data_IF_761625985769
#
_entry.id   IF_761625985769
#
_cell.length_a   1.000
_cell.length_b   1.000
_cell.length_c   1.000
_cell.angle_alpha   90.00
_cell.angle_beta   90.00
_cell.angle_gamma   90.00
#
_symmetry.space_group_name_H-M   'P 1'
#
loop_
_entity.id
_entity.type
_entity.pdbx_description
1 polymer ?
#
# COMPACT_ATOMS: atom_id res chain seq x y z
N UNK A 1 49.16 -41.48 -42.46
CA UNK A 1 47.40 -40.95 -42.28
C UNK A 1 47.16 -40.54 -40.90
N UNK A 2 47.22 -39.36 -40.54
CA UNK A 2 46.50 -38.94 -39.25
C UNK A 2 45.16 -38.61 -39.91
N UNK A 3 44.48 -38.65 -38.51
CA UNK A 3 43.60 -38.46 -38.73
C UNK A 3 42.96 -37.08 -37.73
N UNK A 4 42.75 -35.92 -38.18
CA UNK A 4 42.75 -34.98 -36.93
C UNK A 4 41.19 -34.68 -36.88
N UNK A 5 40.62 -35.26 -35.64
CA UNK A 5 39.45 -35.10 -35.23
C UNK A 5 39.13 -33.81 -34.48
N UNK A 6 38.01 -32.97 -35.83
CA UNK A 6 37.33 -31.76 -35.34
C UNK A 6 36.36 -31.98 -34.32
N UNK A 7 36.36 -31.72 -32.90
CA UNK A 7 35.76 -31.36 -31.89
C UNK A 7 35.06 -30.27 -31.78
N UNK A 8 33.97 -30.23 -32.51
CA UNK A 8 32.75 -28.61 -32.89
C UNK A 8 32.22 -28.17 -31.12
N UNK A 9 32.73 -27.16 -30.62
CA UNK A 9 32.60 -27.15 -29.23
C UNK A 9 31.15 -26.08 -29.31
N UNK A 10 29.63 -26.88 -29.54
CA UNK A 10 28.30 -26.02 -29.26
C UNK A 10 28.31 -25.59 -27.86
N UNK A 11 28.37 -24.16 -28.14
CA UNK A 11 28.21 -23.33 -26.71
C UNK A 11 26.53 -22.83 -27.01
N UNK A 12 26.05 -23.82 -25.97
CA UNK A 12 24.78 -23.57 -25.66
C UNK A 12 24.56 -22.34 -24.72
N UNK A 13 24.82 -21.03 -25.78
CA UNK A 13 23.65 -19.93 -25.24
C UNK A 13 22.14 -20.28 -24.40
N UNK A 14 22.42 -20.34 -23.26
CA UNK A 14 21.07 -20.25 -22.42
C UNK A 14 20.49 -18.43 -22.73
N UNK A 15 19.83 -18.14 -23.38
CA UNK A 15 19.03 -16.70 -23.09
C UNK A 15 18.34 -16.67 -22.41
N UNK A 16 19.04 -15.86 -20.92
CA UNK A 16 18.22 -16.24 -19.32
C UNK A 16 17.36 -14.94 -19.82
N UNK A 17 15.77 -15.75 -19.75
CA UNK A 17 14.73 -14.87 -20.25
C UNK A 17 14.41 -13.71 -19.02
N UNK A 18 14.74 -12.17 -19.11
CA UNK A 18 14.41 -11.61 -18.25
C UNK A 18 13.12 -11.91 -17.22
N UNK A 19 13.16 -11.56 -16.18
CA UNK A 19 11.81 -11.96 -15.31
C UNK A 19 10.75 -11.01 -15.32
N UNK A 20 9.74 -11.14 -15.93
CA UNK A 20 8.27 -10.44 -16.31
C UNK A 20 8.15 -9.71 -14.72
N UNK A 21 8.34 -8.33 -14.78
CA UNK A 21 7.81 -7.77 -13.61
C UNK A 21 6.67 -7.17 -13.67
N UNK A 22 5.39 -7.24 -12.78
CA UNK A 22 4.46 -6.29 -12.91
C UNK A 22 4.00 -5.60 -11.29
N UNK A 23 3.37 -4.84 -11.65
CA UNK A 23 2.62 -3.80 -10.22
C UNK A 23 1.31 -3.90 -9.73
N UNK A 24 1.73 -4.19 -8.65
CA UNK A 24 0.68 -4.58 -7.97
C UNK A 24 -0.32 -3.22 -6.95
N UNK A 25 -1.08 -2.79 -7.29
CA UNK A 25 -2.43 -1.21 -6.43
C UNK A 25 -3.00 -2.15 -5.78
N UNK A 26 -2.67 -1.59 -4.18
CA UNK A 26 -3.70 -1.92 -3.19
C UNK A 26 -4.66 -0.91 -2.47
N UNK A 27 -5.68 -0.55 -2.87
CA UNK A 27 -6.27 0.82 -2.55
C UNK A 27 -6.13 0.82 -0.14
N UNK A 28 -6.23 2.16 -0.10
CA UNK A 28 -7.27 1.92 1.76
C UNK A 28 -8.29 1.92 2.12
N UNK A 29 -8.39 2.27 2.62
CA UNK A 29 -9.76 2.19 3.57
C UNK A 29 -10.89 2.93 2.52
N UNK A 30 -11.94 2.66 2.15
CA UNK A 30 -13.06 2.97 1.56
C UNK A 30 -14.33 2.57 2.14
N UNK A 31 -15.40 3.09 1.13
CA UNK A 31 -16.61 2.54 0.91
C UNK A 31 -16.75 0.94 0.49
N UNK A 32 -17.65 0.09 0.55
CA UNK A 32 -17.81 -1.38 -0.28
C UNK A 32 -17.84 -1.18 -1.38
N UNK A 33 -17.76 -0.26 -2.38
CA UNK A 33 -18.24 -0.04 -3.72
C UNK A 33 -16.69 0.29 -4.01
N UNK A 34 -15.75 -0.01 -3.53
CA UNK A 34 -14.21 -0.40 -3.67
C UNK A 34 -14.19 -1.61 -4.12
N UNK A 35 -14.50 -2.73 -4.05
CA UNK A 35 -14.77 -3.67 -4.79
C UNK A 35 -15.24 -3.74 -5.99
N UNK A 36 -15.77 -2.70 -6.69
CA UNK A 36 -15.77 -2.60 -7.84
C UNK A 36 -14.30 -2.22 -8.61
N UNK A 37 -14.37 -2.96 -9.61
CA UNK A 37 -12.82 -2.52 -10.31
C UNK A 37 -12.40 -0.96 -10.91
N UNK A 38 -13.99 -0.73 -10.93
CA UNK A 38 -13.74 1.02 -11.87
C UNK A 38 -13.36 2.21 -10.83
N UNK A 39 -14.05 1.75 -9.43
CA UNK A 39 -14.30 2.71 -8.56
C UNK A 39 -12.57 2.82 -7.68
N UNK A 40 -12.17 1.44 -7.53
CA UNK A 40 -10.99 0.76 -7.04
C UNK A 40 -9.93 1.81 -8.38
N UNK A 41 -9.73 1.79 -9.63
CA UNK A 41 -9.38 2.25 -10.73
C UNK A 41 -8.84 3.87 -10.40
N UNK A 42 -10.58 4.36 -10.17
CA UNK A 42 -10.82 5.54 -9.89
C UNK A 42 -10.13 5.98 -8.32
N UNK A 43 -9.92 5.18 -7.64
CA UNK A 43 -8.96 5.80 -6.52
C UNK A 43 -7.54 6.03 -6.55
N UNK A 44 -6.78 5.37 -7.71
CA UNK A 44 -5.52 5.33 -7.58
C UNK A 44 -5.29 6.82 -8.64
N UNK A 45 -6.54 7.33 -9.42
CA UNK A 45 -6.07 8.12 -9.95
C UNK A 45 -5.35 7.37 -11.47
N UNK A 46 -5.98 7.70 -12.43
CA UNK A 46 -5.23 7.47 -14.21
C UNK A 46 -3.82 8.42 -13.79
N UNK A 47 -3.39 9.79 -13.55
CA UNK A 47 -2.17 9.86 -14.01
C UNK A 47 -1.14 9.22 -13.02
N UNK A 48 -1.62 8.53 -11.61
CA UNK A 48 -0.42 8.29 -11.17
C UNK A 48 -0.28 6.52 -11.55
N UNK A 49 -1.70 5.99 -11.80
CA UNK A 49 -1.36 4.56 -12.66
C UNK A 49 -0.41 4.76 -13.82
N UNK A 50 -0.48 5.65 -14.72
CA UNK A 50 -0.11 5.95 -15.74
C UNK A 50 1.68 6.46 -15.61
N UNK A 51 1.82 7.00 -14.45
CA UNK A 51 3.50 7.79 -14.21
C UNK A 51 4.30 5.94 -13.77
N UNK A 52 3.57 5.68 -12.76
CA UNK A 52 4.46 3.92 -11.98
C UNK A 52 4.35 3.36 -13.00
N UNK A 53 3.58 3.22 -14.06
CA UNK A 53 3.13 1.55 -15.31
C UNK A 53 4.10 2.59 -16.54
N UNK A 54 5.15 3.66 -16.56
CA UNK A 54 5.81 3.89 -17.38
C UNK A 54 4.88 3.74 -18.65
N UNK A 55 3.50 4.59 -18.67
CA UNK A 55 2.53 4.92 -19.70
C UNK A 55 1.72 3.81 -20.00
N UNK A 56 1.31 2.74 -19.04
CA UNK A 56 0.98 1.28 -19.33
C UNK A 56 1.78 0.18 -19.62
N UNK A 57 3.41 0.58 -20.29
CA UNK A 57 4.17 -0.54 -20.51
C UNK A 57 4.49 -2.16 -19.49
N UNK A 58 3.94 -1.57 -18.29
CA UNK A 58 4.41 -2.25 -17.49
C UNK A 58 3.05 -3.09 -17.45
N UNK A 59 2.93 -4.44 -17.00
CA UNK A 59 1.81 -5.49 -16.18
C UNK A 59 1.36 -4.77 -15.08
N UNK A 60 0.12 -3.86 -14.71
CA UNK A 60 -0.24 -4.15 -13.52
C UNK A 60 -1.81 -4.71 -13.45
N UNK A 61 -1.87 -4.63 -11.81
CA UNK A 61 -3.02 -5.53 -11.12
C UNK A 61 -3.63 -4.47 -10.24
N UNK A 62 -4.93 -3.70 -10.23
CA UNK A 62 -5.82 -2.75 -9.44
C UNK A 62 -6.59 -3.36 -8.58
N UNK A 63 -6.03 -4.19 -7.37
CA UNK A 63 -7.42 -4.64 -6.29
C UNK A 63 -8.29 -3.77 -6.09
N UNK A 64 -9.43 -4.96 -6.36
CA UNK A 64 -10.70 -4.66 -5.94
C UNK A 64 -11.54 -4.86 -4.68
N UNK A 65 -10.69 -4.83 -3.77
CA UNK A 65 -11.50 -5.37 -2.39
C UNK A 65 -12.81 -4.40 -1.71
N UNK A 66 -13.29 -5.12 -0.32
CA UNK A 66 -13.66 -4.44 0.69
C UNK A 66 -13.16 -3.83 1.33
N UNK A 67 -12.23 -2.38 1.23
CA UNK A 67 -11.50 -1.90 1.88
C UNK A 67 -12.48 -1.71 3.68
N UNK A 68 -13.39 -1.82 3.88
CA UNK A 68 -14.14 -1.87 5.11
C UNK A 68 -13.84 -3.09 6.34
N UNK A 69 -13.60 -4.38 5.88
CA UNK A 69 -12.77 -5.58 6.40
C UNK A 69 -12.15 -5.50 7.30
N UNK A 70 -11.77 -6.60 7.96
CA UNK A 70 -10.84 -6.48 8.87
C UNK A 70 -9.85 -6.98 8.06
N UNK A 71 -8.25 -6.45 8.32
CA UNK A 71 -7.70 -7.10 7.09
C UNK A 71 -7.02 -8.17 6.84
N UNK A 72 -7.41 -9.18 7.74
CA UNK A 72 -6.85 -10.81 7.47
C UNK A 72 -8.09 -11.29 6.34
N UNK A 73 -9.59 -10.26 6.01
CA UNK A 73 -10.48 -10.73 5.60
C UNK A 73 -9.78 -10.34 3.90
N UNK A 74 -9.56 -8.54 4.04
CA UNK A 74 -9.01 -7.89 2.75
C UNK A 74 -7.80 -8.58 2.81
N UNK A 75 -7.29 -9.08 3.16
CA UNK A 75 -5.70 -9.78 2.68
C UNK A 75 -5.93 -11.39 1.95
N UNK A 76 -7.60 -12.10 2.69
CA UNK A 76 -7.60 -13.10 1.59
C UNK A 76 -8.14 -12.73 0.35
N UNK A 77 -9.24 -11.74 0.06
CA UNK A 77 -9.57 -11.23 -0.89
C UNK A 77 -8.48 -10.23 -1.91
N UNK A 78 -7.40 -9.84 -1.46
CA UNK A 78 -6.23 -9.13 -2.19
C UNK A 78 -5.17 -10.83 -2.61
N UNK A 79 -5.28 -11.40 -1.99
CA UNK A 79 -4.34 -12.10 -2.46
C UNK A 79 -5.37 -13.34 -3.43
N UNK A 80 -6.31 -13.14 -3.28
CA UNK A 80 -6.78 -14.04 -4.45
C UNK A 80 -7.00 -13.61 -5.58
N UNK A 81 -7.15 -12.46 -5.76
CA UNK A 81 -6.99 -11.61 -6.99
C UNK A 81 -5.16 -11.49 -7.74
N UNK A 82 -3.97 -11.34 -6.88
CA UNK A 82 -2.72 -11.28 -7.43
C UNK A 82 -2.46 -12.52 -7.97
N UNK A 83 -2.59 -13.40 -6.92
CA UNK A 83 -2.53 -14.82 -7.28
C UNK A 83 -3.03 -15.27 -8.45
N UNK A 84 -4.20 -15.02 -8.69
CA UNK A 84 -5.46 -15.32 -10.13
C UNK A 84 -4.33 -14.40 -10.95
N UNK A 85 -3.88 -13.13 -11.07
CA UNK A 85 -3.63 -12.45 -11.87
C UNK A 85 -2.28 -12.50 -12.58
N UNK A 86 -1.57 -13.12 -11.34
CA UNK A 86 0.16 -13.53 -11.57
C UNK A 86 0.17 -14.58 -12.53
N UNK A 87 -0.83 -15.64 -12.08
CA UNK A 87 -0.68 -17.21 -12.91
C UNK A 87 -1.27 -16.66 -14.38
N UNK A 88 -2.22 -16.08 -14.39
CA UNK A 88 -2.85 -15.25 -15.56
C UNK A 88 -1.77 -14.83 -16.94
N UNK A 89 -1.21 -14.24 -16.09
CA UNK A 89 0.07 -13.31 -17.15
C UNK A 89 0.85 -13.81 -16.94
N UNK A 90 1.68 -14.67 -16.20
CA UNK A 90 2.87 -15.11 -16.01
C UNK A 90 4.19 -13.82 -15.71
N UNK A 91 3.56 -13.77 -14.74
CA UNK A 91 4.31 -13.11 -13.84
C UNK A 91 5.06 -13.16 -12.66
N UNK A 92 6.53 -12.88 -13.11
CA UNK A 92 7.66 -13.75 -11.69
C UNK A 92 7.64 -12.84 -10.96
N UNK A 93 7.40 -11.72 -11.18
CA UNK A 93 7.90 -10.82 -10.03
C UNK A 93 6.98 -9.63 -9.77
N UNK A 94 6.40 -8.88 -8.61
CA UNK A 94 5.76 -7.92 -8.98
C UNK A 94 6.65 -6.53 -7.79
N UNK A 95 6.17 -5.52 -8.00
CA UNK A 95 6.03 -4.31 -6.94
C UNK A 95 4.88 -4.29 -6.23
N UNK A 96 4.88 -3.88 -5.08
CA UNK A 96 3.57 -3.73 -4.75
C UNK A 96 3.20 -2.45 -4.39
N UNK A 97 2.27 -1.33 -4.59
CA UNK A 97 2.29 -0.29 -4.28
C UNK A 97 0.89 -0.21 -3.69
N UNK A 98 1.24 0.75 -2.14
CA UNK A 98 -0.22 0.39 -1.40
C UNK A 98 -0.17 1.91 -1.07
N UNK A 99 -1.48 2.41 -0.44
CA UNK A 99 -1.80 3.38 0.13
C UNK A 99 -2.78 3.11 1.70
N UNK A 100 -2.27 3.62 2.60
CA UNK A 100 -3.17 3.89 3.78
C UNK A 100 -3.19 2.14 4.44
N UNK A 101 -4.60 1.85 4.75
CA UNK A 101 -4.98 0.75 5.41
C UNK A 101 -4.29 -0.96 4.28
N UNK A 102 -3.92 -0.52 3.08
CA UNK A 102 -3.43 -1.16 1.84
C UNK A 102 -2.38 -1.54 2.26
N UNK A 103 -1.61 -0.72 2.79
CA UNK A 103 0.08 -1.42 3.47
C UNK A 103 -0.09 -1.99 4.59
N UNK A 104 -1.15 -1.76 5.77
CA UNK A 104 -1.47 -3.12 6.71
C UNK A 104 -2.18 -4.34 6.18
N UNK A 105 -3.13 -4.23 5.20
CA UNK A 105 -3.18 -5.48 4.31
C UNK A 105 -2.37 -6.08 3.90
N UNK A 106 -1.35 -5.75 2.79
CA UNK A 106 0.36 -6.41 1.91
C UNK A 106 1.24 -7.13 3.47
N UNK A 107 1.07 -5.74 4.39
CA UNK A 107 1.95 -6.55 6.01
C UNK A 107 1.16 -7.42 6.60
N UNK A 108 0.07 -7.49 7.04
CA UNK A 108 -1.02 -8.95 7.36
C UNK A 108 -0.65 -10.26 6.40
N UNK A 109 -0.49 -10.08 4.82
CA UNK A 109 0.17 -11.23 4.08
C UNK A 109 1.17 -11.86 4.10
N UNK A 110 2.67 -10.52 4.26
CA UNK A 110 4.12 -10.93 4.93
C UNK A 110 4.06 -11.40 5.97
N UNK A 111 3.17 -11.06 6.93
CA UNK A 111 3.08 -11.81 8.34
C UNK A 111 3.16 -13.06 8.60
N UNK A 112 2.13 -13.14 7.81
CA UNK A 112 1.10 -14.46 8.03
C UNK A 112 1.41 -15.42 7.30
N UNK A 113 2.37 -16.45 6.54
CA UNK A 113 2.62 -17.03 4.88
C UNK A 113 1.46 -17.90 5.02
N UNK A 114 1.79 -18.71 6.53
CA UNK A 114 0.67 -20.16 6.44
C UNK A 114 -0.54 -19.93 6.63
N UNK A 115 -1.34 -19.02 6.88
CA UNK A 115 -2.83 -18.20 6.79
C UNK A 115 -3.39 -18.49 5.67
N UNK A 116 -3.15 -18.59 4.63
CA UNK A 116 -3.72 -18.81 3.38
C UNK A 116 -2.80 -18.89 2.43
N UNK A 117 -2.95 -20.72 1.87
CA UNK A 117 -2.16 -21.27 0.74
C UNK A 117 -1.71 -20.37 -0.25
N UNK A 118 -2.15 -19.00 -0.70
CA UNK A 118 -1.52 -18.10 -1.25
C UNK A 118 -0.99 -17.44 -1.04
N UNK A 119 -0.50 -17.03 0.33
CA UNK A 119 0.29 -16.20 0.64
C UNK A 119 1.69 -16.38 0.59
N UNK A 120 2.61 -17.53 0.80
CA UNK A 120 3.50 -17.85 0.75
C UNK A 120 3.86 -17.75 -0.92
N UNK A 121 3.15 -18.13 -2.22
CA UNK A 121 3.69 -17.74 -3.22
C UNK A 121 3.61 -16.48 -4.18
N UNK A 122 3.11 -16.19 -3.28
CA UNK A 122 2.61 -13.75 -3.31
C UNK A 122 4.21 -13.57 -3.47
N UNK A 123 4.17 -14.02 -1.40
CA UNK A 123 5.34 -13.35 -1.12
C UNK A 123 6.83 -13.44 -1.76
N UNK A 124 6.58 -15.16 -2.28
CA UNK A 124 8.17 -15.32 -3.10
C UNK A 124 8.43 -14.53 -4.16
N UNK A 125 7.64 -14.03 -4.78
CA UNK A 125 7.61 -13.28 -6.12
C UNK A 125 7.48 -11.48 -5.90
N UNK A 126 7.10 -10.90 -4.51
CA UNK A 126 7.59 -9.50 -4.10
C UNK A 126 8.80 -9.00 -4.12
N UNK A 127 9.01 -8.52 -4.96
CA UNK A 127 10.64 -7.52 -5.09
C UNK A 127 10.60 -6.72 -4.16
N UNK A 128 9.46 -5.73 -4.00
CA UNK A 128 9.85 -4.50 -2.47
C UNK A 128 8.04 -4.12 -2.81
N UNK A 129 7.90 -3.57 -1.45
CA UNK A 129 6.46 -2.96 -1.09
C UNK A 129 6.98 -1.25 -1.19
N UNK A 130 6.16 -0.69 -1.91
CA UNK A 130 6.27 1.03 -1.62
C UNK A 130 5.06 1.34 -0.84
N UNK A 131 4.95 1.87 0.53
CA UNK A 131 3.96 2.12 1.41
C UNK A 131 3.45 3.54 1.28
N UNK A 132 2.54 4.37 1.00
CA UNK A 132 1.82 5.64 0.94
C UNK A 132 1.09 5.80 2.18
N UNK A 133 1.82 6.46 3.31
CA UNK A 133 0.51 6.72 4.42
C UNK A 133 0.06 5.47 5.29
N UNK A 134 0.90 4.60 5.35
CA UNK A 134 0.27 3.56 6.24
C UNK A 134 -0.01 3.64 7.39
N UNK A 135 -1.04 3.25 8.05
CA UNK A 135 -1.00 3.07 9.79
C UNK A 135 -0.05 2.34 10.63
N UNK A 136 0.79 2.20 10.08
CA UNK A 136 1.71 0.50 10.79
C UNK A 136 1.48 0.72 12.41
N UNK A 137 1.61 2.20 13.37
CA UNK A 137 1.61 2.11 14.65
C UNK A 137 0.19 2.53 14.55
N UNK A 138 -1.22 2.50 13.83
CA UNK A 138 -2.25 2.88 14.46
C UNK A 138 -2.94 4.39 13.59
N UNK A 139 -3.45 4.91 14.23
CA UNK A 139 -3.94 6.39 13.96
C UNK A 139 -4.74 6.69 14.39
N UNK A 140 -4.47 7.75 15.53
CA UNK A 140 -5.19 8.96 16.22
C UNK A 140 -6.44 9.45 15.69
N UNK A 141 -7.09 9.65 14.12
CA UNK A 141 -8.13 9.78 14.26
C UNK A 141 -9.07 8.44 13.61
N UNK A 142 -8.14 7.29 13.49
CA UNK A 142 -9.08 6.27 13.85
C UNK A 142 -9.77 5.82 14.96
N UNK A 143 -9.18 6.13 16.14
CA UNK A 143 -9.40 6.24 17.33
C UNK A 143 -10.96 6.79 17.68
N UNK A 144 -11.41 8.13 16.99
CA UNK A 144 -12.64 8.96 17.16
C UNK A 144 -13.30 8.35 15.99
N UNK A 145 -13.21 7.08 15.10
CA UNK A 145 -14.65 6.54 14.42
C UNK A 145 -15.91 6.12 15.11
N UNK A 146 -16.94 6.68 14.87
CA UNK A 146 -18.15 6.65 15.70
C UNK A 146 -18.53 7.89 17.01
N UNK A 147 -17.49 8.20 16.84
CA UNK A 147 -17.83 9.79 18.40
C UNK A 147 -18.12 10.95 17.13
N UNK A 148 -17.53 10.53 16.13
CA UNK A 148 -17.50 12.40 15.60
C UNK A 148 -18.87 12.39 14.61
N UNK A 149 -19.90 12.94 15.25
CA UNK A 149 -20.86 13.31 14.63
C UNK A 149 -21.17 14.83 14.51
N UNK A 150 -20.95 15.41 13.02
CA UNK A 150 -21.44 16.35 12.69
C UNK A 150 -21.17 17.35 11.55
N UNK A 151 -22.28 18.15 11.08
CA UNK A 151 -22.32 18.41 10.15
C UNK A 151 -21.32 18.92 9.22
N UNK A 152 -19.95 18.99 9.77
CA UNK A 152 -18.65 19.38 9.19
C UNK A 152 -17.84 18.02 8.56
N UNK A 153 -18.37 16.89 8.69
CA UNK A 153 -17.41 15.84 8.18
C UNK A 153 -18.71 15.60 6.82
N UNK A 154 -18.09 16.09 5.86
CA UNK A 154 -18.90 15.80 4.56
C UNK A 154 -17.84 14.95 3.43
N UNK A 155 -18.78 14.22 2.67
CA UNK A 155 -18.17 13.69 1.99
C UNK A 155 -17.14 12.06 2.05
N UNK A 156 -16.01 12.47 1.72
CA UNK A 156 -15.11 11.10 1.98
C UNK A 156 -14.70 10.96 3.23
N UNK A 157 -14.60 12.58 3.96
CA UNK A 157 -14.51 12.50 5.01
C UNK A 157 -14.92 11.09 6.43
N UNK A 158 -15.94 11.29 5.67
CA UNK A 158 -17.54 10.52 6.66
C UNK A 158 -16.96 9.17 6.45
N UNK A 159 -16.83 9.01 5.07
CA UNK A 159 -16.19 7.22 4.58
C UNK A 159 -15.17 7.17 5.01
N UNK A 160 -14.11 7.86 5.35
CA UNK A 160 -12.90 7.77 6.18
C UNK A 160 -12.97 7.80 7.57
N UNK A 161 -13.57 7.68 8.07
CA UNK A 161 -13.16 8.22 9.75
C UNK A 161 -14.77 8.07 10.25
N UNK A 162 -15.96 8.48 9.91
CA UNK A 162 -17.47 8.45 9.86
C UNK A 162 -17.69 6.67 10.42
N UNK A 163 -17.09 5.64 9.36
CA UNK A 163 -17.44 4.44 9.83
C UNK A 163 -16.58 4.07 10.76
N UNK A 164 -17.15 3.37 12.20
CA UNK A 164 -16.95 2.12 12.90
C UNK A 164 -16.97 0.93 12.20
N UNK A 165 -16.29 1.20 10.95
CA UNK A 165 -16.20 -0.62 10.53
C UNK A 165 -15.12 -1.10 10.54
N UNK A 166 -14.71 -2.37 10.41
CA UNK A 166 -13.87 -3.31 11.12
C UNK A 166 -12.66 -2.97 10.40
N UNK A 167 -11.97 -2.21 9.51
CA UNK A 167 -10.62 -1.90 8.75
C UNK A 167 -10.39 -0.30 9.72
N UNK A 168 -11.30 0.43 10.13
CA UNK A 168 -11.37 1.63 11.18
C UNK A 168 -10.81 0.61 12.59
N UNK A 169 -11.50 -0.28 13.27
CA UNK A 169 -10.88 -0.93 13.93
C UNK A 169 -9.37 -1.38 14.10
N UNK A 170 -9.37 -2.14 12.69
CA UNK A 170 -8.05 -2.65 12.70
C UNK A 170 -6.98 -1.51 13.28
N UNK A 171 -7.63 0.12 12.25
CA UNK A 171 -6.49 0.78 12.29
C UNK A 171 -6.20 2.13 13.54
N UNK A 172 -6.75 1.89 15.12
CA UNK A 172 -7.31 2.47 16.14
C UNK A 172 -6.02 1.61 16.45
N UNK A 173 -5.29 3.10 17.15
CA UNK A 173 -3.78 3.00 17.57
C UNK A 173 -3.43 1.62 18.89
N UNK A 174 -4.69 1.50 20.04
CA UNK A 174 -5.04 -0.24 20.75
C UNK A 174 -4.77 -0.86 19.64
N UNK A 175 -5.59 -0.87 19.02
CA UNK A 175 -5.44 -2.41 17.94
C UNK A 175 -4.52 -2.75 17.15
N UNK A 176 -3.91 -1.72 16.89
CA UNK A 176 -2.22 -2.02 16.04
C UNK A 176 -1.29 -1.97 16.96
N UNK A 177 -1.54 -1.37 18.30
CA UNK A 177 -0.18 -1.98 19.33
C UNK A 177 -0.46 -3.52 19.65
N UNK A 178 -1.63 -4.40 19.73
CA UNK A 178 -1.89 -5.40 20.08
C UNK A 178 -1.74 -6.08 18.72
N UNK A 179 -1.96 -5.84 17.33
CA UNK A 179 -1.46 -6.48 16.34
C UNK A 179 -0.28 -6.63 16.22
N UNK A 180 0.24 -5.39 16.42
CA UNK A 180 1.96 -5.30 16.79
C UNK A 180 2.46 -6.12 17.11
N UNK A 181 2.08 -6.43 18.54
CA UNK A 181 2.85 -7.01 19.39
C UNK A 181 2.88 -8.48 19.20
N UNK A 182 1.93 -9.66 18.27
CA UNK A 182 1.67 -10.63 18.34
C UNK A 182 1.51 -11.01 16.97
N UNK A 183 1.03 -10.24 15.89
CA UNK A 183 0.47 -10.90 15.09
C UNK A 183 1.27 -10.59 13.60
N UNK A 184 1.40 -9.28 13.58
CA UNK A 184 2.58 -8.66 12.30
C UNK A 184 3.94 -8.31 12.97
N UNK A 185 4.55 -8.40 11.53
CA UNK A 185 6.06 -8.33 11.60
C UNK A 185 6.45 -6.72 11.13
N UNK A 186 7.85 -6.83 11.70
CA UNK A 186 8.49 -5.19 11.03
C UNK A 186 8.69 -4.17 11.84
N UNK A 187 7.77 -4.32 12.99
CA UNK A 187 7.96 -2.99 14.11
C UNK A 187 9.38 -3.45 14.93
N UNK A 188 10.03 -2.97 15.96
CA UNK A 188 11.00 -2.33 16.80
C UNK A 188 10.51 -3.73 17.76
N UNK A 189 11.94 -4.71 18.18
CA UNK A 189 11.37 -6.10 19.00
C UNK A 189 10.91 -7.20 18.28
N UNK A 190 9.97 -6.94 17.15
CA UNK A 190 9.01 -7.99 16.01
C UNK A 190 10.47 -8.52 15.33
N UNK A 191 9.80 -9.67 14.77
CA UNK A 191 10.89 -10.13 13.73
C UNK A 191 10.78 -9.34 12.67
N UNK A 192 11.87 -9.21 11.46
CA UNK A 192 11.84 -8.69 10.04
C UNK A 192 10.52 -8.69 9.31
N UNK A 193 10.39 -8.11 8.36
CA UNK A 193 9.72 -8.28 7.33
C UNK A 193 10.23 -9.24 6.70
N UNK A 194 9.67 -10.46 5.20
CA UNK A 194 10.26 -11.42 4.80
C UNK A 194 11.07 -10.28 3.11
N UNK A 195 10.16 -8.83 2.87
CA UNK A 195 10.63 -8.48 2.04
C UNK A 195 10.88 -6.99 2.27
N UNK A 196 11.70 -5.89 1.76
CA UNK A 196 11.51 -4.60 2.03
C UNK A 196 10.41 -3.93 1.16
N UNK A 197 10.34 -3.15 2.53
CA UNK A 197 9.02 -2.19 2.48
C UNK A 197 9.62 -0.77 2.97
N UNK A 198 9.38 0.27 1.79
CA UNK A 198 9.67 1.90 1.86
C UNK A 198 8.29 2.09 2.58
N UNK A 199 8.79 3.31 3.05
CA UNK A 199 7.43 4.30 3.09
C UNK A 199 7.18 5.17 2.89
N UNK A 200 6.49 6.05 2.36
CA UNK A 200 5.93 7.63 2.29
C UNK A 200 5.41 7.79 3.44
N UNK A 201 5.42 8.88 4.25
CA UNK A 201 4.90 9.61 5.28
C UNK A 201 4.67 11.06 4.60
N UNK A 202 3.45 11.64 5.02
CA UNK A 202 3.30 13.08 4.92
C UNK A 202 3.62 13.85 6.20
N UNK A 203 4.25 15.39 5.89
CA UNK A 203 4.99 15.92 7.11
C UNK A 203 4.66 17.36 6.98
N UNK A 204 3.64 17.48 5.96
CA UNK A 204 3.79 18.73 5.86
C UNK A 204 1.83 19.81 5.84
N UNK A 205 0.75 18.91 6.75
CA UNK A 205 -0.90 19.41 6.58
C UNK A 205 -0.95 20.63 6.61
N UNK A 206 -0.20 21.77 7.03
CA UNK A 206 -0.35 22.79 7.11
C UNK A 206 -0.09 24.01 6.12
N UNK A 207 1.44 23.13 5.16
CA UNK A 207 1.94 24.01 4.49
C UNK A 207 0.90 24.28 2.76
N UNK A 208 0.17 23.25 2.77
CA UNK A 208 -0.35 23.33 1.33
C UNK A 208 -1.95 23.40 1.36
N UNK A 209 -2.89 24.44 1.40
CA UNK A 209 -4.60 24.16 1.71
C UNK A 209 -4.74 24.75 0.01
N UNK A 210 -4.77 23.62 -1.32
CA UNK A 210 -5.00 23.94 -2.66
C UNK A 210 -6.87 23.48 -2.45
N UNK A 211 -6.91 22.19 -2.18
CA UNK A 211 -8.08 21.68 -2.28
C UNK A 211 -9.04 22.07 -0.60
N UNK A 212 -10.41 21.85 -0.74
CA UNK A 212 -11.32 21.99 0.01
C UNK A 212 -10.91 20.75 1.43
N UNK A 213 -10.44 19.43 0.57
CA UNK A 213 -10.12 18.74 1.39
C UNK A 213 -9.23 18.60 2.33
N UNK A 214 -8.26 19.46 2.06
CA UNK A 214 -7.13 19.61 2.71
C UNK A 214 -7.56 20.51 4.07
N UNK A 215 -8.75 21.58 4.70
CA UNK A 215 -9.03 22.24 5.36
C UNK A 215 -9.59 20.92 6.23
N UNK A 216 -10.66 20.00 5.55
CA UNK A 216 -10.88 18.93 6.67
C UNK A 216 -9.92 18.23 6.97
N UNK A 217 -9.01 18.08 6.46
CA UNK A 217 -7.72 16.79 6.83
C UNK A 217 -7.15 17.80 8.40
N UNK A 218 -6.95 19.15 7.75
CA UNK A 218 -6.15 20.06 9.09
C UNK A 218 -7.23 19.90 10.11
N UNK A 219 -8.33 19.77 10.07
CA UNK A 219 -9.61 20.02 11.03
C UNK A 219 -9.32 18.52 11.92
N UNK A 220 -9.62 17.61 11.23
CA UNK A 220 -9.41 16.26 11.98
C UNK A 220 -8.03 15.96 12.67
N UNK A 221 -6.80 16.26 12.09
CA UNK A 221 -5.75 16.54 12.76
C UNK A 221 -5.65 17.04 14.08
N UNK A 222 -6.00 18.28 13.99
CA UNK A 222 -6.51 19.18 15.16
C UNK A 222 -7.02 18.23 16.46
N UNK A 223 -8.41 17.60 15.61
CA UNK A 223 -9.29 17.16 16.95
C UNK A 223 -8.88 15.47 17.19
N UNK A 224 -8.20 14.85 16.30
CA UNK A 224 -7.95 13.79 16.71
C UNK A 224 -6.39 13.51 17.76
N UNK A 225 -5.75 15.23 17.37
CA UNK A 225 -4.46 15.24 18.26
C UNK A 225 -3.38 14.26 17.73
N UNK A 226 -3.27 14.12 16.20
CA UNK A 226 -2.06 13.62 15.62
C UNK A 226 -0.90 13.92 16.54
N UNK A 227 0.40 13.22 17.05
CA UNK A 227 1.52 14.11 17.35
C UNK A 227 2.67 13.65 16.38
N UNK A 228 3.04 14.78 16.23
CA UNK A 228 4.48 15.59 14.82
C UNK A 228 3.79 16.18 13.49
N UNK A 229 4.53 15.48 12.99
CA UNK A 229 4.04 15.77 11.44
C UNK A 229 3.04 14.65 11.38
N UNK A 230 2.08 15.09 10.33
CA UNK A 230 1.23 14.29 9.77
C UNK A 230 0.65 14.51 8.45
N UNK A 231 -0.26 13.76 8.06
CA UNK A 231 -0.78 14.58 6.86
C UNK A 231 -2.38 14.49 7.12
N UNK A 232 -2.80 14.34 8.37
CA UNK A 232 -4.48 14.87 8.30
C UNK A 232 -5.24 13.39 9.13
N UNK A 233 -4.30 12.31 8.47
CA UNK A 233 -5.06 10.97 8.95
C UNK A 233 -4.13 10.02 9.70
N UNK A 234 -2.44 10.31 9.58
CA UNK A 234 -1.58 9.32 9.94
C UNK A 234 -0.39 10.20 10.41
N UNK A 235 -0.09 10.15 11.42
CA UNK A 235 0.65 10.75 12.13
C UNK A 235 2.45 10.07 11.65
N UNK A 236 3.25 10.94 11.25
CA UNK A 236 4.75 10.34 10.25
C UNK A 236 5.46 9.12 11.09
N UNK A 237 5.25 9.12 12.59
CA UNK A 237 5.46 8.35 13.33
C UNK A 237 4.88 7.01 13.09
N UNK A 238 3.77 6.98 12.92
CA UNK A 238 2.96 5.30 12.56
C UNK A 238 3.10 5.08 10.81
N UNK A 239 3.31 5.73 10.12
CA UNK A 239 3.83 5.62 8.88
C UNK A 239 4.77 5.18 9.19
N UNK A 240 5.94 5.59 9.31
CA UNK A 240 7.41 4.90 9.22
C UNK A 240 7.83 4.34 10.53
N UNK A 241 6.47 3.43 11.14
CA UNK A 241 6.75 2.46 12.73
C UNK A 241 7.63 1.09 11.77
N UNK A 242 7.23 0.75 10.32
CA UNK A 242 7.63 -0.62 10.01
C UNK A 242 8.79 0.04 8.52
N UNK A 243 9.70 -0.63 8.42
CA UNK A 243 10.29 -0.69 6.78
C UNK A 243 11.32 0.93 6.95
N UNK A 244 11.70 1.12 6.06
CA UNK A 244 12.74 1.80 5.39
C UNK A 244 11.66 3.42 5.47
N UNK A 245 11.92 4.24 5.61
CA UNK A 245 11.29 5.93 5.48
C UNK A 245 11.97 6.05 3.41
N UNK A 246 11.94 6.24 2.47
CA UNK A 246 12.18 6.30 1.31
C UNK A 246 12.35 7.63 0.79
N UNK A 247 11.20 8.33 1.15
CA UNK A 247 11.07 9.84 0.65
C UNK A 247 10.10 10.72 1.37
N UNK A 248 9.98 11.75 2.17
CA UNK A 248 8.91 12.33 2.50
C UNK A 248 8.56 14.04 1.77
N UNK A 249 7.72 14.36 1.59
CA UNK A 249 6.94 15.57 0.93
C UNK A 249 7.18 16.30 2.12
N UNK A 250 6.78 17.74 1.18
CA UNK A 250 7.02 19.35 2.35
C UNK A 250 5.24 19.37 1.91
N UNK A 251 4.60 19.18 1.17
CA UNK A 251 2.91 19.37 0.98
C UNK A 251 2.51 17.92 0.91
N UNK A 252 1.87 17.56 1.60
CA UNK A 252 2.02 15.60 2.45
C UNK A 252 0.04 15.69 3.25
N UNK A 253 -0.58 16.06 2.01
CA UNK A 253 -1.58 15.40 1.87
C UNK A 253 -1.99 14.23 1.27
N UNK A 254 -1.10 13.41 1.91
CA UNK A 254 -1.19 11.58 1.11
C UNK A 254 -2.52 11.10 0.97
N UNK A 255 -3.64 11.91 2.18
CA UNK A 255 -4.74 11.28 2.13
C UNK A 255 -5.52 12.26 1.19
N UNK A 256 -5.02 13.45 0.85
CA UNK A 256 -5.92 13.73 -0.50
C UNK A 256 -5.08 13.64 -1.77
N UNK A 257 -5.43 12.68 -2.76
CA UNK A 257 -5.21 12.22 -3.93
C UNK A 257 -4.80 12.97 -4.84
N UNK A 258 -5.27 14.02 -4.62
CA UNK A 258 -5.85 15.24 -5.97
C UNK A 258 -4.02 15.63 -6.77
N UNK A 259 -3.49 16.18 -4.93
CA UNK A 259 -2.05 17.00 -4.47
C UNK A 259 -1.20 15.93 -4.80
N UNK A 260 -1.02 14.72 -4.58
CA UNK A 260 0.43 13.80 -4.62
C UNK A 260 0.61 12.77 -5.73
N UNK A 261 -0.41 12.46 -5.81
CA UNK A 261 -0.42 11.21 -6.56
C UNK A 261 0.38 11.12 -7.75
N UNK A 262 0.60 11.84 -8.50
CA UNK A 262 1.22 12.30 -9.70
C UNK A 262 2.53 12.05 -9.54
N UNK A 263 3.18 13.30 -8.44
CA UNK A 263 4.21 13.41 -7.98
C UNK A 263 5.16 11.90 -7.74
N UNK A 264 4.26 11.19 -6.39
CA UNK A 264 4.61 9.76 -6.28
C UNK A 264 4.64 8.95 -7.06
N UNK A 265 3.83 9.26 -7.96
CA UNK A 265 3.69 8.05 -8.93
C UNK A 265 4.80 7.72 -9.92
N UNK A 266 5.41 9.43 -10.20
CA UNK A 266 6.83 9.48 -11.11
C UNK A 266 7.92 9.67 -10.36
N UNK A 267 7.94 9.57 -9.07
CA UNK A 267 9.16 9.13 -8.08
C UNK A 267 8.92 7.37 -8.28
N UNK A 268 7.94 6.71 -7.68
CA UNK A 268 8.30 5.17 -7.95
C UNK A 268 8.10 4.88 -9.06
N UNK A 269 7.68 5.74 -10.45
CA UNK A 269 8.62 5.25 -11.58
C UNK A 269 9.83 4.84 -12.14
N UNK A 270 10.65 5.47 -11.39
CA UNK A 270 12.20 5.38 -11.51
C UNK A 270 12.82 4.10 -10.86
N UNK A 271 12.16 3.10 -10.19
CA UNK A 271 12.46 1.98 -9.61
C UNK A 271 12.40 0.56 -9.99
N UNK A 272 11.54 0.88 -11.49
CA UNK A 272 11.30 -0.64 -12.21
C UNK A 272 12.91 -0.65 -13.05
#
# INVERSE_FOLDING_TARGET
MRRTAFITFLLLVAAVAEAKVGVVFIHGKGGTDLANPSVARAYWTEDMIRATTKGYTIPYLICSYDGTQYMWIAGGQVAGEIYTWMNANAIDQIVVETHSFGGVVIRWIMSNPSYDSRYQPIISRIKWVNSIAPPNAGSEAANLAGTLSGSWLTGWLIDLVGQNNDSTRNCSTSSMSYYNQYYLKGTSGRPSLPKGVWNIAGTGLWNDFVHPEDYGLATLSGIAGLPGQDDGMVAQYSAQAVGTAWFLTDANHHHNRHNDYRKIGDSLATDF
#
